data_IF_333806417650
#
_entry.id   IF_333806417650
#
_cell.length_a   1.000
_cell.length_b   1.000
_cell.length_c   1.000
_cell.angle_alpha   90.00
_cell.angle_beta   90.00
_cell.angle_gamma   90.00
#
_symmetry.space_group_name_H-M   'P 1'
#
loop_
_entity.id
_entity.type
_entity.pdbx_description
1 polymer ?
#
# COMPACT_ATOMS: atom_id res chain seq x y z
N UNK A 1 13.40 -14.82 8.24
CA UNK A 1 13.72 -13.37 8.33
C UNK A 1 12.50 -12.22 7.86
N UNK A 2 12.25 -11.17 8.51
CA UNK A 2 11.26 -10.76 9.31
C UNK A 2 10.66 -9.33 8.08
N UNK A 3 9.63 -10.11 7.25
CA UNK A 3 9.60 -8.83 6.21
C UNK A 3 8.58 -7.46 6.53
N UNK A 4 8.86 -7.35 8.15
CA UNK A 4 8.23 -6.37 8.65
C UNK A 4 8.22 -4.90 7.89
N UNK A 5 9.30 -4.63 7.57
CA UNK A 5 9.71 -3.08 6.52
C UNK A 5 8.66 -3.10 5.44
N UNK A 6 8.76 -4.01 4.60
CA UNK A 6 7.81 -3.97 3.85
C UNK A 6 6.34 -3.58 3.56
N UNK A 7 6.09 -4.43 4.58
CA UNK A 7 4.55 -4.46 5.26
C UNK A 7 4.17 -3.38 5.94
N UNK A 8 5.08 -2.52 6.98
CA UNK A 8 4.85 -1.36 7.11
C UNK A 8 4.96 -0.24 6.11
N UNK A 9 5.90 -0.63 5.47
CA UNK A 9 5.95 0.68 4.20
C UNK A 9 4.77 0.41 3.44
N UNK A 10 4.48 -0.56 2.84
CA UNK A 10 3.41 -0.79 1.71
C UNK A 10 2.02 -0.31 2.52
N UNK A 11 1.74 -0.40 3.55
CA UNK A 11 0.73 -0.14 4.40
C UNK A 11 0.67 1.78 4.61
N UNK A 12 1.58 2.13 5.20
CA UNK A 12 1.69 3.71 4.98
C UNK A 12 1.61 3.95 3.62
N UNK A 13 2.34 3.80 2.51
CA UNK A 13 2.28 4.15 1.22
C UNK A 13 0.78 4.15 0.93
N UNK A 14 -0.06 3.31 0.90
CA UNK A 14 -1.74 3.06 1.11
C UNK A 14 -2.48 3.76 1.65
N UNK A 15 -2.24 3.81 3.03
CA UNK A 15 -2.81 5.13 3.71
C UNK A 15 -2.50 6.59 3.40
N UNK A 16 -1.34 6.58 2.89
CA UNK A 16 -0.90 8.09 2.83
C UNK A 16 -1.44 8.78 1.04
N UNK A 17 -0.63 8.03 0.25
CA UNK A 17 -1.66 8.51 -0.63
C UNK A 17 -3.17 8.33 -1.26
N UNK A 18 -3.41 7.09 -0.76
CA UNK A 18 -4.98 6.68 -0.61
C UNK A 18 -5.93 7.61 0.12
N UNK A 19 -5.28 7.91 1.40
CA UNK A 19 -6.01 8.83 1.98
C UNK A 19 -6.41 10.25 1.32
N UNK A 20 -4.70 10.99 1.01
CA UNK A 20 -4.80 12.07 0.56
C UNK A 20 -5.56 12.15 -1.21
N UNK A 21 -5.48 10.84 -1.81
CA UNK A 21 -6.52 10.66 -3.31
C UNK A 21 -8.02 11.02 -2.54
N UNK A 22 -8.38 10.19 -1.47
CA UNK A 22 -9.97 9.86 -1.21
C UNK A 22 -10.43 11.59 -0.78
N UNK A 23 -9.30 11.91 0.27
CA UNK A 23 -9.83 13.39 0.57
C UNK A 23 -9.90 14.68 -0.47
N UNK A 24 -8.72 14.48 -1.76
CA UNK A 24 -9.11 15.48 -2.64
C UNK A 24 -10.79 14.99 -3.65
N UNK A 25 -10.06 13.82 -3.97
CA UNK A 25 -11.29 13.15 -4.96
C UNK A 25 -12.70 13.88 -4.29
N UNK A 26 -13.11 13.58 -3.13
CA UNK A 26 -14.83 13.93 -2.36
C UNK A 26 -14.74 15.31 -2.76
N UNK A 27 -13.26 16.12 -2.12
CA UNK A 27 -13.57 17.40 -1.91
C UNK A 27 -13.39 18.67 -2.58
N UNK A 28 -12.37 18.22 -4.02
CA UNK A 28 -12.02 19.36 -5.19
C UNK A 28 -12.93 18.67 -6.90
N UNK A 29 -13.31 17.20 -6.20
CA UNK A 29 -13.35 16.58 -7.67
C UNK A 29 -12.26 16.12 -8.55
N UNK A 30 -11.01 16.41 -8.21
CA UNK A 30 -9.67 16.30 -8.71
C UNK A 30 -9.19 14.78 -8.92
N UNK A 31 -9.26 14.02 -9.79
CA UNK A 31 -8.45 12.56 -9.94
C UNK A 31 -7.17 13.01 -10.10
N UNK A 32 -6.15 13.08 -8.97
CA UNK A 32 -5.03 12.67 -9.06
C UNK A 32 -3.78 11.44 -9.19
N UNK A 33 -3.47 11.38 -10.80
CA UNK A 33 -3.10 10.24 -11.16
C UNK A 33 -2.00 9.92 -10.30
N UNK A 34 -1.26 10.75 -10.08
CA UNK A 34 0.32 10.71 -9.26
C UNK A 34 -0.20 9.86 -8.03
N UNK A 35 -1.35 10.40 -7.24
CA UNK A 35 -1.62 9.73 -6.00
C UNK A 35 -2.26 8.34 -6.19
N UNK A 36 -3.17 7.84 -7.01
CA UNK A 36 -3.59 6.51 -7.59
C UNK A 36 -2.45 5.62 -8.08
N UNK A 37 -1.30 6.19 -9.13
CA UNK A 37 0.19 5.05 -8.85
C UNK A 37 0.84 4.93 -7.59
N UNK A 38 0.90 6.20 -6.65
CA UNK A 38 1.31 5.98 -5.19
C UNK A 38 0.65 5.06 -4.58
N UNK A 39 -0.85 4.67 -4.21
CA UNK A 39 -1.92 3.50 -3.86
C UNK A 39 -1.02 2.48 -4.54
N UNK A 40 -1.47 2.04 -6.05
CA UNK A 40 -1.06 1.19 -6.74
C UNK A 40 0.31 0.12 -6.37
N UNK A 41 1.38 0.97 -6.08
CA UNK A 41 2.57 0.28 -5.86
C UNK A 41 2.41 0.02 -4.57
N UNK A 42 2.23 1.11 -3.70
CA UNK A 42 2.08 0.83 -2.08
C UNK A 42 1.14 -0.18 -2.00
N UNK A 43 0.15 -0.85 -2.59
CA UNK A 43 -0.64 -2.20 -2.36
C UNK A 43 0.24 -3.02 -3.34
N UNK A 44 0.12 -3.42 -4.44
CA UNK A 44 1.72 -4.55 -4.43
C UNK A 44 2.50 -4.97 -3.59
N UNK A 45 3.38 -3.85 -2.97
CA UNK A 45 4.59 -4.09 -1.80
C UNK A 45 3.90 -4.46 -0.95
N UNK A 46 2.71 -4.25 -0.52
CA UNK A 46 2.12 -4.56 0.10
C UNK A 46 1.62 -6.00 0.57
N UNK A 47 0.54 -6.36 -0.70
CA UNK A 47 0.14 -8.13 -0.92
C UNK A 47 1.36 -8.75 -1.35
N UNK A 48 3.02 -8.26 -1.52
CA UNK A 48 3.71 -9.45 -1.76
C UNK A 48 4.56 -9.48 -0.67
N UNK A 49 4.65 -8.63 0.18
CA UNK A 49 4.93 -8.98 1.31
C UNK A 49 4.42 -9.48 2.62
N UNK A 50 3.16 -9.64 2.19
CA UNK A 50 1.67 -10.43 2.85
C UNK A 50 1.72 -12.13 2.61
N UNK A 51 2.00 -12.12 1.26
CA UNK A 51 2.28 -13.19 0.72
C UNK A 51 3.38 -13.97 1.00
N UNK A 52 4.38 -13.26 0.81
CA UNK A 52 5.81 -13.94 1.41
C UNK A 52 6.22 -14.46 2.92
N UNK A 53 5.15 -13.19 3.85
CA UNK A 53 5.27 -14.09 5.22
C UNK A 53 3.76 -15.17 5.69
N UNK A 54 3.18 -15.38 4.79
CA UNK A 54 1.76 -16.42 5.03
C UNK A 54 2.72 -17.40 4.37
N UNK A 55 3.52 -17.41 3.38
CA UNK A 55 4.40 -18.87 3.03
C UNK A 55 5.76 -18.80 3.56
N UNK A 56 6.28 -18.08 4.28
CA UNK A 56 7.33 -18.80 5.81
C UNK A 56 6.96 -19.29 6.69
N UNK A 57 5.32 -18.55 6.98
CA UNK A 57 4.71 -19.33 8.53
C UNK A 57 4.81 -20.74 8.25
N UNK A 58 3.97 -20.65 6.86
CA UNK A 58 3.71 -22.30 6.82
C UNK A 58 4.62 -23.48 6.73
N UNK A 59 5.67 -22.25 6.24
CA UNK A 59 7.47 -23.61 5.95
C UNK A 59 8.19 -23.66 7.21
N UNK A 60 7.83 -22.70 8.42
CA UNK A 60 8.02 -23.08 9.63
C UNK A 60 7.29 -24.27 10.47
#
# INVERSE_FOLDING_TARGET
MTNRFFLLFGAMMVLLFGGVFVIRYFRTGELLADQLIGVAVGAIVFIWAFIWRQRNKIRE
#
